data_IF_622051049731
#
_entry.id   IF_622051049731
#
_cell.length_a   1.000
_cell.length_b   1.000
_cell.length_c   1.000
_cell.angle_alpha   90.00
_cell.angle_beta   90.00
_cell.angle_gamma   90.00
#
_symmetry.space_group_name_H-M   'P 1'
#
loop_
_entity.id
_entity.type
_entity.pdbx_description
1 polymer ?
#
# COMPACT_ATOMS: atom_id res chain seq x y z
N UNK A 1 17.29 -47.37 3.14
CA UNK A 1 17.34 -46.30 2.26
C UNK A 1 17.30 -45.42 3.74
N UNK A 2 18.77 -44.95 4.12
CA UNK A 2 18.74 -43.85 5.22
C UNK A 2 18.44 -42.31 4.27
N UNK A 3 17.36 -41.75 5.02
CA UNK A 3 17.31 -40.17 4.41
C UNK A 3 17.83 -39.70 5.05
N UNK A 4 18.87 -38.37 4.07
CA UNK A 4 19.75 -37.25 4.95
C UNK A 4 18.57 -36.04 5.25
N UNK A 5 18.43 -36.29 6.06
CA UNK A 5 17.92 -34.95 6.91
C UNK A 5 18.80 -33.66 6.50
N UNK A 6 18.72 -32.84 5.38
CA UNK A 6 18.83 -31.55 4.91
C UNK A 6 18.30 -30.73 6.01
N UNK A 7 19.21 -29.82 6.92
CA UNK A 7 19.00 -28.69 7.25
C UNK A 7 18.69 -27.50 6.68
N UNK A 8 17.45 -26.70 6.79
CA UNK A 8 17.31 -25.35 5.88
C UNK A 8 18.58 -24.60 5.85
N UNK A 9 19.19 -24.42 7.21
CA UNK A 9 20.21 -23.42 7.00
C UNK A 9 21.53 -23.72 6.69
N UNK A 10 21.18 -25.07 6.61
CA UNK A 10 22.64 -25.34 5.54
C UNK A 10 22.33 -24.94 4.03
N UNK A 11 21.42 -24.25 3.43
CA UNK A 11 21.35 -24.10 1.86
C UNK A 11 22.10 -22.58 1.54
N UNK A 12 22.73 -22.26 0.72
CA UNK A 12 23.11 -21.47 0.39
C UNK A 12 22.09 -19.83 0.35
N UNK A 13 22.69 -18.45 0.88
CA UNK A 13 21.62 -17.14 1.11
C UNK A 13 20.49 -17.39 -0.18
N UNK A 14 21.37 -17.54 -1.50
CA UNK A 14 20.09 -17.37 -2.65
C UNK A 14 18.84 -18.13 -2.59
N UNK A 15 19.26 -19.74 -2.17
CA UNK A 15 17.92 -20.14 -2.28
C UNK A 15 17.22 -20.26 -1.09
N UNK A 16 17.87 -20.22 -0.09
CA UNK A 16 16.98 -19.35 1.40
C UNK A 16 16.34 -18.43 0.84
N UNK A 17 16.79 -16.86 0.40
CA UNK A 17 15.90 -16.05 0.00
C UNK A 17 14.90 -16.23 -1.02
N UNK A 18 15.20 -17.19 -2.07
CA UNK A 18 14.07 -17.65 -2.54
C UNK A 18 12.87 -18.21 -2.12
N UNK A 19 13.13 -19.31 -0.99
CA UNK A 19 12.14 -20.10 -0.54
C UNK A 19 11.46 -19.19 0.20
N UNK A 20 12.01 -17.58 1.09
CA UNK A 20 11.31 -16.66 1.85
C UNK A 20 10.28 -15.73 1.00
N UNK A 21 11.23 -15.42 -0.24
CA UNK A 21 10.17 -14.22 -1.62
C UNK A 21 8.76 -15.06 -1.66
N UNK A 22 8.88 -16.03 -1.61
CA UNK A 22 7.41 -17.52 -2.02
C UNK A 22 6.35 -16.96 -0.85
N UNK A 23 7.29 -16.97 0.54
CA UNK A 23 6.12 -16.91 2.12
C UNK A 23 5.89 -15.13 1.91
N UNK A 24 4.52 -15.30 3.20
CA UNK A 24 4.63 -13.47 3.37
C UNK A 24 5.33 -13.06 3.85
N UNK A 25 5.72 -12.06 3.48
CA UNK A 25 6.72 -11.42 4.19
C UNK A 25 6.87 -10.85 5.64
N UNK A 26 5.67 -10.23 6.01
CA UNK A 26 5.44 -10.23 7.62
C UNK A 26 5.68 -11.28 8.55
N UNK A 27 5.30 -12.31 8.07
CA UNK A 27 5.22 -13.75 9.10
C UNK A 27 6.67 -14.17 9.11
N UNK A 28 7.59 -14.70 7.89
CA UNK A 28 8.45 -14.66 7.49
C UNK A 28 9.43 -13.35 9.05
N UNK A 29 9.17 -12.11 8.70
CA UNK A 29 10.31 -11.39 9.65
C UNK A 29 9.93 -11.07 10.92
N UNK A 30 8.80 -11.44 11.10
CA UNK A 30 8.16 -11.50 12.11
C UNK A 30 8.58 -13.28 13.01
N UNK A 31 8.55 -14.22 12.05
CA UNK A 31 9.27 -15.76 12.89
C UNK A 31 10.95 -15.41 13.11
N UNK A 32 11.17 -14.48 12.19
CA UNK A 32 13.03 -14.13 12.66
C UNK A 32 13.27 -13.64 13.61
N UNK A 33 12.30 -12.80 13.86
CA UNK A 33 12.38 -11.61 15.38
C UNK A 33 12.96 -12.59 16.49
N UNK A 34 12.92 -13.36 17.00
CA UNK A 34 13.01 -14.42 18.25
C UNK A 34 14.40 -15.21 17.88
N UNK A 35 14.57 -15.55 16.66
CA UNK A 35 15.70 -16.60 16.26
C UNK A 35 17.01 -15.70 16.34
N UNK A 36 17.95 -15.88 17.13
CA UNK A 36 19.22 -15.75 17.57
C UNK A 36 20.06 -16.56 16.58
N UNK A 37 19.84 -16.16 15.56
CA UNK A 37 20.77 -16.35 14.51
C UNK A 37 21.14 -15.46 13.57
N UNK A 38 22.17 -15.23 13.54
CA UNK A 38 22.61 -14.55 12.55
C UNK A 38 22.73 -14.35 10.96
N UNK A 39 22.75 -15.57 10.61
CA UNK A 39 22.83 -15.77 9.56
C UNK A 39 21.34 -15.48 8.58
N UNK A 40 20.17 -15.74 9.56
CA UNK A 40 19.01 -15.35 9.30
C UNK A 40 18.63 -14.11 9.42
N UNK A 41 19.55 -13.18 10.35
CA UNK A 41 19.57 -11.93 10.61
C UNK A 41 19.60 -11.10 9.25
N UNK A 42 21.02 -11.55 8.76
CA UNK A 42 21.32 -11.02 7.60
C UNK A 42 20.30 -10.86 6.15
N UNK A 43 19.82 -12.02 6.09
CA UNK A 43 19.10 -12.70 5.13
C UNK A 43 16.88 -11.77 5.21
N UNK A 44 17.43 -11.62 7.02
CA UNK A 44 15.88 -10.89 6.79
C UNK A 44 16.33 -8.86 6.46
N UNK A 45 17.89 -8.61 6.62
CA UNK A 45 17.98 -7.14 6.06
C UNK A 45 18.06 -6.83 4.51
N UNK A 46 18.29 -8.21 3.97
CA UNK A 46 18.57 -8.06 2.54
C UNK A 46 17.27 -6.88 2.05
N UNK A 47 17.88 -6.44 0.91
CA UNK A 47 16.76 -4.94 0.07
C UNK A 47 15.73 -6.14 -0.60
N UNK A 48 16.40 -6.83 -1.49
CA UNK A 48 15.56 -8.41 -2.03
C UNK A 48 14.48 -8.86 -1.21
N UNK A 49 14.73 -8.81 -0.36
CA UNK A 49 13.23 -9.10 0.20
C UNK A 49 12.56 -8.18 1.63
N UNK A 50 12.89 -7.08 1.67
CA UNK A 50 12.34 -5.94 2.65
C UNK A 50 12.13 -5.03 1.29
N UNK A 51 12.20 -4.58 0.54
CA UNK A 51 11.99 -3.81 -0.71
C UNK A 51 10.06 -3.60 -0.92
N UNK A 52 9.53 -4.50 -0.62
CA UNK A 52 8.18 -4.54 -0.58
C UNK A 52 7.63 -5.12 1.10
N UNK A 53 6.82 -4.43 1.69
CA UNK A 53 6.17 -4.55 2.78
C UNK A 53 4.50 -4.45 2.90
N UNK A 54 3.93 -5.86 2.88
CA UNK A 54 2.34 -6.28 2.73
C UNK A 54 1.66 -6.26 4.11
N UNK A 55 1.34 -5.39 4.02
CA UNK A 55 0.01 -5.10 5.54
C UNK A 55 -1.34 -4.58 5.12
N UNK A 56 -1.62 -5.52 3.58
CA UNK A 56 -3.39 -5.32 3.78
C UNK A 56 -4.15 -6.56 3.73
N UNK A 57 -3.44 -7.49 4.56
CA UNK A 57 -4.49 -8.80 4.85
C UNK A 57 -3.71 -9.05 6.35
N UNK A 58 -3.71 -8.43 7.45
CA UNK A 58 -3.27 -8.61 8.33
C UNK A 58 -4.60 -7.96 9.60
N UNK A 59 -5.26 -8.82 10.12
CA UNK A 59 -6.03 -8.59 11.16
C UNK A 59 -5.27 -7.77 12.81
N UNK A 60 -4.29 -8.49 12.67
CA UNK A 60 -3.44 -9.08 14.09
C UNK A 60 -2.73 -7.38 14.41
N UNK A 61 -3.73 -6.55 14.93
CA UNK A 61 -3.10 -5.18 15.90
C UNK A 61 -1.89 -5.31 16.62
N UNK A 62 -2.00 -6.32 17.72
CA UNK A 62 -0.81 -6.32 18.11
C UNK A 62 0.41 -6.99 17.56
N UNK A 63 0.47 -7.42 16.71
CA UNK A 63 1.75 -8.06 15.76
C UNK A 63 1.87 -7.06 14.96
N UNK A 64 1.35 -6.05 14.52
CA UNK A 64 1.77 -4.12 13.77
C UNK A 64 2.38 -3.49 14.74
N UNK A 65 2.10 -3.58 16.01
CA UNK A 65 2.84 -2.90 17.36
C UNK A 65 4.08 -3.26 17.20
N UNK A 66 4.63 -4.73 17.46
CA UNK A 66 5.50 -5.41 17.48
C UNK A 66 6.35 -4.97 16.41
N UNK A 67 5.49 -5.09 15.26
CA UNK A 67 6.75 -5.35 14.22
C UNK A 67 6.83 -3.66 13.51
N UNK A 68 6.33 -2.76 14.03
CA UNK A 68 6.15 -1.32 13.89
C UNK A 68 7.89 -0.76 14.93
N UNK A 69 7.45 -0.87 16.20
CA UNK A 69 8.95 -1.22 17.50
C UNK A 69 10.24 -1.70 16.96
N UNK A 70 9.99 -3.26 16.73
CA UNK A 70 10.87 -3.79 16.60
C UNK A 70 12.05 -4.17 15.04
N UNK A 71 10.91 -4.11 13.85
CA UNK A 71 11.27 -4.72 12.99
C UNK A 71 11.50 -3.44 11.64
N UNK A 72 10.53 -2.56 11.84
CA UNK A 72 10.40 -1.59 10.83
C UNK A 72 11.85 -0.54 10.93
N UNK A 73 12.25 0.05 12.28
CA UNK A 73 13.67 0.46 12.50
C UNK A 73 14.88 -0.26 11.89
N UNK A 74 14.81 -1.32 11.92
CA UNK A 74 16.20 -2.22 11.44
C UNK A 74 16.06 -1.80 9.95
N UNK A 75 14.92 -2.23 9.33
CA UNK A 75 15.10 -2.51 7.75
C UNK A 75 14.14 -1.13 7.09
N UNK A 76 13.84 0.00 7.77
CA UNK A 76 13.41 0.91 6.93
C UNK A 76 14.09 1.88 5.81
N UNK A 77 15.32 1.70 5.84
CA UNK A 77 16.33 2.27 4.56
C UNK A 77 16.31 1.18 3.28
N UNK A 78 15.47 -0.21 3.66
CA UNK A 78 15.48 -0.91 1.75
C UNK A 78 13.92 -0.63 1.32
N UNK A 79 12.97 -0.35 2.55
CA UNK A 79 11.81 -0.16 1.85
C UNK A 79 11.38 0.54 0.39
N UNK A 80 10.78 0.21 -0.41
CA UNK A 80 10.77 1.36 -1.70
C UNK A 80 9.02 1.35 -1.63
N UNK A 81 8.61 0.06 -1.34
CA UNK A 81 7.00 -0.01 -1.73
C UNK A 81 6.11 -0.46 -0.26
N UNK A 82 5.39 0.37 0.35
CA UNK A 82 4.02 -0.16 0.88
C UNK A 82 2.73 -0.45 0.56
N UNK A 83 2.32 -1.56 0.90
CA UNK A 83 1.06 -2.13 0.61
C UNK A 83 0.39 -1.93 1.95
N UNK A 84 -0.78 -1.13 2.00
CA UNK A 84 -1.67 -0.98 3.58
C UNK A 84 -3.19 -0.94 3.25
N UNK A 85 -3.37 -0.80 4.53
CA UNK A 85 -4.47 -0.98 5.14
C UNK A 85 -4.96 0.44 5.84
N UNK A 86 -5.43 1.25 5.48
CA UNK A 86 -5.96 2.50 6.30
C UNK A 86 -5.66 2.74 7.66
N UNK A 87 -6.44 1.73 8.46
CA UNK A 87 -6.37 1.60 10.16
C UNK A 87 -4.77 1.46 10.51
N UNK A 88 -3.58 0.84 9.67
CA UNK A 88 -2.24 0.65 9.83
C UNK A 88 -1.53 1.85 9.73
N UNK A 89 -2.13 2.66 8.40
CA UNK A 89 -1.19 4.07 8.04
C UNK A 89 -0.36 4.90 8.67
N UNK A 90 -0.72 5.06 9.78
CA UNK A 90 -0.36 5.56 11.01
C UNK A 90 0.93 5.66 11.23
N UNK A 91 0.40 4.37 12.11
CA UNK A 91 1.29 3.08 12.75
C UNK A 91 2.40 3.22 11.66
N UNK A 92 2.51 2.71 11.05
CA UNK A 92 3.34 2.13 10.11
C UNK A 92 4.22 3.64 9.70
N UNK A 93 3.59 4.29 8.88
CA UNK A 93 4.14 5.42 8.63
C UNK A 93 5.07 6.23 9.57
N UNK A 94 4.47 6.13 10.47
CA UNK A 94 5.60 6.94 12.00
C UNK A 94 6.23 6.10 12.37
N UNK A 95 6.38 4.46 12.26
CA UNK A 95 7.37 3.89 12.96
C UNK A 95 8.92 4.08 12.67
N UNK A 96 9.09 4.99 11.52
CA UNK A 96 10.29 4.84 11.04
C UNK A 96 10.59 6.21 10.10
N UNK A 97 11.85 6.36 9.59
CA UNK A 97 11.95 7.14 8.53
C UNK A 97 12.78 6.16 7.25
N UNK A 98 11.31 6.46 6.11
CA UNK A 98 11.48 5.65 5.07
C UNK A 98 12.78 6.78 4.53
N UNK A 99 13.90 6.28 3.86
CA UNK A 99 14.41 7.28 2.77
C UNK A 99 14.33 6.74 1.68
N UNK A 100 13.79 5.68 1.38
CA UNK A 100 13.88 5.01 -0.18
C UNK A 100 12.23 4.64 -0.33
N UNK A 101 11.64 5.36 0.23
CA UNK A 101 10.01 4.43 -0.01
C UNK A 101 9.26 5.89 -1.03
N UNK A 102 9.47 4.83 -2.56
CA UNK A 102 8.81 5.93 -3.54
C UNK A 102 7.04 5.28 -4.18
N UNK A 103 6.59 4.18 -3.25
CA UNK A 103 5.13 3.60 -3.74
C UNK A 103 4.60 3.37 -2.35
N UNK A 104 3.14 3.68 -2.58
CA UNK A 104 2.26 3.58 -1.59
C UNK A 104 0.94 2.99 -2.59
N UNK A 105 0.45 1.56 -1.85
CA UNK A 105 -0.87 1.25 -2.18
C UNK A 105 -1.65 0.87 -0.88
N UNK A 106 -2.60 1.58 -1.26
CA UNK A 106 -3.79 1.70 -0.44
C UNK A 106 -5.22 0.99 -0.87
N UNK A 107 -5.34 -0.24 0.37
CA UNK A 107 -6.70 -1.03 0.13
C UNK A 107 -7.81 0.05 0.87
N UNK A 108 -9.24 -0.63 0.58
CA UNK A 108 -10.60 -0.14 1.10
C UNK A 108 -10.01 1.77 1.72
N UNK A 109 -10.01 2.27 0.28
CA UNK A 109 -9.54 3.91 0.51
C UNK A 109 -11.43 4.44 0.27
N UNK A 110 -11.60 4.67 1.62
CA UNK A 110 -12.94 5.86 1.60
C UNK A 110 -12.79 7.13 1.84
N UNK A 111 -13.41 7.79 1.63
CA UNK A 111 -13.65 9.68 1.63
C UNK A 111 -12.45 9.70 2.90
N UNK A 112 -13.57 8.89 3.94
CA UNK A 112 -13.21 9.56 5.03
C UNK A 112 -11.47 9.54 5.50
N UNK A 113 -10.92 8.32 5.18
CA UNK A 113 -9.47 8.45 5.21
C UNK A 113 -9.16 9.23 4.22
N UNK A 114 -9.70 10.04 3.19
CA UNK A 114 -8.98 11.30 2.54
C UNK A 114 -9.30 12.17 3.87
N UNK A 115 -10.07 12.83 4.15
CA UNK A 115 -10.57 13.80 5.03
C UNK A 115 -9.48 13.67 6.39
N UNK A 116 -9.12 12.31 7.01
CA UNK A 116 -8.29 12.41 7.94
C UNK A 116 -6.78 12.80 7.89
N UNK A 117 -6.12 11.57 6.64
CA UNK A 117 -4.85 11.36 6.37
C UNK A 117 -4.28 12.87 5.64
N UNK A 118 -5.39 12.86 4.42
CA UNK A 118 -4.41 13.87 3.22
C UNK A 118 -5.18 15.29 3.67
N UNK A 119 -4.75 15.82 4.52
CA UNK A 119 -5.24 17.07 5.66
C UNK A 119 -3.46 18.18 5.43
N UNK A 120 -3.75 19.13 5.10
CA UNK A 120 -2.11 19.70 5.23
C UNK A 120 -1.73 19.63 7.01
N UNK A 121 -2.53 19.57 7.84
CA UNK A 121 -2.34 19.21 9.36
C UNK A 121 -1.70 18.31 9.89
N UNK A 122 -1.78 16.85 8.71
CA UNK A 122 -1.36 15.56 8.89
C UNK A 122 0.15 15.58 9.12
N UNK A 123 0.16 14.69 10.02
CA UNK A 123 1.68 14.56 10.44
C UNK A 123 2.54 13.41 9.28
N UNK A 124 1.62 13.16 8.77
CA UNK A 124 2.26 12.01 7.36
C UNK A 124 2.78 12.68 6.24
N UNK A 125 2.21 14.26 6.24
CA UNK A 125 2.43 15.37 5.62
C UNK A 125 3.91 15.77 5.25
N UNK A 126 4.73 16.16 6.30
CA UNK A 126 6.38 15.93 6.70
C UNK A 126 6.98 14.80 6.08
N UNK A 127 6.25 13.63 6.37
CA UNK A 127 7.25 12.57 5.96
C UNK A 127 7.06 12.26 4.20
N UNK A 128 6.09 12.33 3.81
CA UNK A 128 5.51 11.87 2.42
C UNK A 128 5.22 12.65 1.26
N UNK A 129 5.03 13.89 1.90
CA UNK A 129 4.57 14.62 0.96
C UNK A 129 5.79 15.34 -0.70
N UNK A 130 6.62 14.92 -0.25
CA UNK A 130 8.12 14.60 -1.26
C UNK A 130 8.75 13.14 -1.65
N UNK A 131 8.36 12.02 -1.36
CA UNK A 131 8.87 11.11 -1.05
C UNK A 131 8.01 9.95 -2.13
N UNK A 132 6.84 10.30 -2.00
CA UNK A 132 5.85 9.35 -2.70
C UNK A 132 5.87 9.99 -4.57
N UNK A 133 5.74 8.81 -5.46
CA UNK A 133 5.91 8.86 -6.65
C UNK A 133 4.88 8.69 -7.39
N UNK A 134 4.37 7.05 -7.04
CA UNK A 134 3.71 6.23 -7.03
C UNK A 134 2.55 5.59 -6.50
N UNK A 135 1.41 6.30 -6.32
CA UNK A 135 0.10 5.78 -5.65
C UNK A 135 -0.90 5.06 -6.34
N UNK A 136 -1.15 4.21 -5.55
CA UNK A 136 -1.84 3.27 -5.90
C UNK A 136 -3.62 3.16 -5.07
N UNK A 137 -4.33 3.27 -5.11
CA UNK A 137 -5.76 3.24 -4.21
C UNK A 137 -6.73 2.46 -5.04
N UNK A 138 -6.71 1.66 -4.03
CA UNK A 138 -7.87 0.20 -3.97
C UNK A 138 -8.94 0.40 -3.55
N UNK A 139 -10.07 0.63 -3.89
CA UNK A 139 -11.88 0.36 -3.26
C UNK A 139 -12.51 -0.91 -3.36
N UNK A 140 -12.20 -1.60 -2.30
CA UNK A 140 -13.03 -3.12 -2.94
C UNK A 140 -14.52 -2.68 -1.70
N UNK A 141 -14.81 -1.42 -1.81
CA UNK A 141 -16.25 -1.55 -0.94
C UNK A 141 -17.40 -2.33 -2.03
N UNK A 142 -18.28 -2.70 -2.17
CA UNK A 142 -19.18 -3.51 -2.82
C UNK A 142 -20.58 -2.04 -2.34
N UNK A 143 -20.56 -1.51 -0.71
CA UNK A 143 -21.61 -0.93 -0.68
C UNK A 143 -21.58 0.43 -1.92
N UNK A 144 -23.12 0.93 -2.14
CA UNK A 144 -23.43 1.80 -2.87
C UNK A 144 -23.12 2.86 -2.14
N UNK A 145 -22.12 3.80 -2.88
CA UNK A 145 -21.77 5.44 -2.77
C UNK A 145 -23.30 6.24 -2.93
N UNK A 146 -23.51 6.51 -1.51
CA UNK A 146 -24.35 7.74 -1.20
C UNK A 146 -24.16 8.57 -1.76
N UNK A 147 -24.38 9.27 -3.03
CA UNK A 147 -23.90 10.87 -2.92
C UNK A 147 -23.88 11.04 -4.40
N UNK A 148 -23.63 12.59 -4.35
CA UNK A 148 -22.86 12.59 -6.09
C UNK A 148 -21.61 12.29 -6.16
N UNK A 149 -21.70 11.16 -7.16
CA UNK A 149 -19.77 10.59 -7.25
C UNK A 149 -19.26 11.72 -7.20
N UNK A 150 -19.66 12.79 -8.56
CA UNK A 150 -18.64 13.44 -8.94
C UNK A 150 -17.90 14.65 -7.92
N UNK A 151 -18.65 14.70 -6.64
CA UNK A 151 -18.60 15.38 -5.60
C UNK A 151 -17.49 14.94 -4.51
N UNK A 152 -17.53 13.25 -4.55
CA UNK A 152 -16.85 12.84 -4.02
C UNK A 152 -15.10 12.50 -4.53
N UNK A 153 -15.60 12.39 -6.21
CA UNK A 153 -14.42 11.85 -6.52
C UNK A 153 -13.45 13.55 -6.94
N UNK A 154 -14.03 14.63 -6.99
CA UNK A 154 -13.48 15.78 -6.99
C UNK A 154 -12.45 15.95 -5.81
N UNK A 155 -13.64 15.97 -4.74
CA UNK A 155 -12.91 16.43 -3.46
C UNK A 155 -11.55 15.71 -2.95
N UNK A 156 -11.50 14.07 -3.54
CA UNK A 156 -10.50 13.05 -3.23
C UNK A 156 -9.26 12.94 -3.92
N UNK A 157 -9.73 13.72 -5.18
CA UNK A 157 -8.21 14.00 -6.42
C UNK A 157 -7.69 14.72 -5.79
N UNK A 158 -8.13 15.82 -5.25
CA UNK A 158 -7.90 17.11 -5.22
C UNK A 158 -7.25 17.11 -3.71
N UNK A 159 -7.41 16.55 -2.50
CA UNK A 159 -6.97 16.63 -1.42
C UNK A 159 -5.81 15.54 -1.96
N UNK A 160 -5.93 14.14 -2.26
CA UNK A 160 -4.42 13.53 -2.65
C UNK A 160 -3.25 14.62 -3.74
N UNK A 161 -3.89 14.77 -4.98
CA UNK A 161 -2.94 15.48 -5.59
C UNK A 161 -2.30 17.17 -5.01
N UNK A 162 -2.90 17.58 -3.80
CA UNK A 162 -2.93 18.37 -3.20
C UNK A 162 -1.37 17.74 -1.91
N UNK A 163 -1.51 17.10 -1.44
CA UNK A 163 -0.95 16.28 -0.40
C UNK A 163 0.28 15.42 -0.97
N UNK A 164 0.34 14.56 -1.93
CA UNK A 164 1.79 14.40 -2.82
C UNK A 164 2.26 15.15 -3.93
N UNK A 165 3.17 16.30 -3.49
CA UNK A 165 4.12 16.89 -4.39
C UNK A 165 5.09 16.15 -5.73
N UNK A 166 5.26 15.14 -5.17
CA UNK A 166 6.01 14.69 -7.00
C UNK A 166 5.59 13.45 -6.67
N UNK A 167 3.98 13.27 -6.98
CA UNK A 167 3.68 12.14 -7.04
C UNK A 167 3.40 12.21 -9.12
N UNK A 168 3.89 11.08 -9.58
CA UNK A 168 4.07 10.76 -10.90
C UNK A 168 2.98 9.54 -11.73
N UNK A 169 2.82 9.03 -10.75
CA UNK A 169 1.53 7.88 -10.81
C UNK A 169 0.67 7.85 -10.31
N UNK A 170 -0.65 7.77 -10.90
CA UNK A 170 -1.62 7.95 -10.06
C UNK A 170 -2.31 6.58 -10.87
N UNK A 171 -2.82 5.44 -9.49
CA UNK A 171 -3.78 4.37 -9.85
C UNK A 171 -4.87 4.29 -9.21
N UNK A 172 -5.93 4.29 -9.70
CA UNK A 172 -7.00 4.09 -8.53
C UNK A 172 -8.12 2.70 -9.25
N UNK A 173 -7.82 2.27 -8.38
CA UNK A 173 -8.84 0.84 -8.38
C UNK A 173 -10.22 0.50 -8.16
N UNK A 174 -10.84 0.16 -8.46
CA UNK A 174 -12.43 0.23 -8.07
C UNK A 174 -13.43 -0.38 -8.53
N UNK A 175 -15.05 -0.84 -8.07
CA UNK A 175 -15.96 -1.36 -8.47
C UNK A 175 -16.93 0.02 -8.73
N UNK A 176 -17.43 0.29 -10.06
CA UNK A 176 -18.05 1.12 -10.41
C UNK A 176 -17.51 2.33 -10.48
N UNK A 177 -16.41 3.16 -10.76
CA UNK A 177 -15.92 4.47 -10.87
C UNK A 177 -16.94 4.90 -11.98
N UNK A 178 -17.08 4.24 -12.98
CA UNK A 178 -18.04 4.36 -13.98
C UNK A 178 -19.45 4.77 -13.49
N UNK A 179 -20.50 5.23 -12.48
CA UNK A 179 -21.20 6.04 -12.49
C UNK A 179 -20.79 7.36 -12.54
N UNK A 180 -20.13 8.34 -13.24
CA UNK A 180 -20.13 9.43 -13.49
C UNK A 180 -19.65 9.32 -15.11
N UNK A 181 -21.20 9.53 -15.43
CA UNK A 181 -21.48 10.44 -16.95
C UNK A 181 -20.27 10.46 -17.94
N UNK A 182 -19.58 9.82 -18.80
CA UNK A 182 -18.61 10.20 -19.28
C UNK A 182 -18.21 11.48 -19.83
N UNK A 183 -19.37 12.06 -19.86
CA UNK A 183 -19.85 13.41 -20.58
C UNK A 183 -18.89 14.07 -19.53
N UNK A 184 -18.91 14.14 -18.41
CA UNK A 184 -18.13 14.84 -17.45
C UNK A 184 -16.65 14.48 -17.12
N UNK A 185 -16.28 13.57 -17.35
CA UNK A 185 -14.93 13.09 -17.00
C UNK A 185 -14.10 14.40 -17.43
N UNK A 186 -14.38 15.12 -18.61
CA UNK A 186 -13.38 16.42 -19.05
C UNK A 186 -13.59 17.48 -17.67
N UNK A 187 -14.58 17.71 -17.19
CA UNK A 187 -15.09 18.47 -15.92
C UNK A 187 -14.14 18.04 -14.93
N UNK A 188 -13.72 16.58 -14.50
CA UNK A 188 -13.01 16.12 -13.56
C UNK A 188 -11.61 16.88 -13.98
N UNK A 189 -11.13 16.63 -14.72
CA UNK A 189 -9.79 16.56 -15.49
C UNK A 189 -9.81 18.31 -15.89
N UNK A 190 -10.38 19.18 -15.59
CA UNK A 190 -10.60 20.35 -15.79
C UNK A 190 -10.39 21.39 -14.64
N UNK A 191 -10.96 20.56 -13.73
CA UNK A 191 -10.60 20.85 -12.05
C UNK A 191 -9.47 20.40 -11.53
N UNK A 192 -8.11 19.42 -12.15
CA UNK A 192 -7.40 19.27 -11.72
C UNK A 192 -6.37 20.30 -13.20
N UNK A 193 -6.80 21.29 -13.95
CA UNK A 193 -5.83 22.05 -14.55
C UNK A 193 -4.76 22.81 -13.64
N UNK A 194 -3.85 22.25 -14.61
CA UNK A 194 -2.32 22.57 -13.86
C UNK A 194 -1.46 21.68 -13.27
N UNK A 195 -2.27 20.58 -12.11
CA UNK A 195 -1.99 19.57 -11.37
C UNK A 195 -1.34 18.47 -12.42
N UNK A 196 -2.76 17.71 -13.12
CA UNK A 196 -1.86 16.55 -13.97
C UNK A 196 -0.89 16.75 -15.12
N UNK A 197 -0.10 18.28 -15.01
CA UNK A 197 0.96 18.23 -16.06
C UNK A 197 1.97 17.19 -14.98
N UNK A 198 1.88 17.30 -13.68
CA UNK A 198 3.14 16.59 -13.17
C UNK A 198 2.77 15.00 -13.16
N UNK A 199 1.79 14.30 -13.43
CA UNK A 199 1.39 13.48 -13.49
C UNK A 199 1.85 12.67 -15.07
N UNK A 200 2.78 11.76 -15.05
CA UNK A 200 3.05 10.62 -16.31
C UNK A 200 2.44 9.63 -16.64
N UNK A 201 1.74 9.14 -15.79
CA UNK A 201 0.46 7.61 -16.23
C UNK A 201 -0.76 8.12 -14.95
N UNK A 202 -1.62 8.33 -15.49
CA UNK A 202 -3.13 8.68 -14.68
C UNK A 202 -3.78 7.20 -14.94
N UNK A 203 -4.42 6.28 -14.14
CA UNK A 203 -4.82 4.78 -14.64
C UNK A 203 -5.95 4.45 -13.55
N UNK A 204 -7.37 4.47 -14.10
CA UNK A 204 -8.20 4.64 -13.85
C UNK A 204 -9.26 2.88 -14.21
N UNK A 205 -8.94 2.17 -12.82
CA UNK A 205 -8.97 0.92 -13.48
C UNK A 205 -10.53 0.74 -12.95
N UNK A 206 -11.50 -0.10 -14.01
CA UNK A 206 -13.04 -0.27 -13.15
C UNK A 206 -13.60 -1.63 -13.57
N UNK A 207 -13.49 -2.29 -12.86
CA UNK A 207 -13.95 -3.34 -12.93
C UNK A 207 -15.52 -3.79 -12.57
N UNK A 208 -16.49 -4.47 -13.45
CA UNK A 208 -17.76 -4.69 -13.23
C UNK A 208 -17.56 -5.47 -12.77
N UNK A 209 -19.05 -5.38 -11.09
CA UNK A 209 -19.60 -6.73 -10.91
C UNK A 209 -20.36 -6.62 -11.62
N UNK A 210 -20.70 -8.18 -12.03
CA UNK A 210 -21.51 -8.41 -12.93
C UNK A 210 -22.88 -9.11 -11.34
N UNK A 211 -23.67 -8.42 -11.15
CA UNK A 211 -24.53 -8.36 -10.50
C UNK A 211 -26.01 -9.43 -11.08
N UNK A 212 -26.04 -10.07 -12.42
CA UNK A 212 -26.77 -10.88 -12.74
C UNK A 212 -26.67 -12.42 -12.28
N UNK A 213 -26.13 -12.89 -10.91
CA UNK A 213 -26.48 -13.54 -10.00
C UNK A 213 -27.55 -13.62 -9.26
N UNK A 214 -28.94 -13.12 -9.49
CA UNK A 214 -30.08 -13.56 -9.06
C UNK A 214 -30.50 -14.85 -8.94
N UNK A 215 -30.50 -15.22 -7.56
CA UNK A 215 -30.50 -16.55 -7.09
C UNK A 215 -32.22 -16.25 -7.28
N UNK A 216 -32.88 -16.68 -8.13
CA UNK A 216 -34.46 -17.27 -8.41
C UNK A 216 -34.53 -17.85 -6.99
N UNK A 217 -34.91 -17.76 -6.08
CA UNK A 217 -35.23 -19.18 -4.67
C UNK A 217 -37.03 -19.32 -4.98
#
# INVERSE_FOLDING_TARGET
>A
MNRSNVHLLDLPNEILLTILKKLNNMDVLYSLLDVNDGQLDILAQEKTFTNVLDFGHTDNISLIDRFCIYILPRICHNIEYFILEPVFMERILLAAVYPNLAELKLFNFEQQIVSTYFTDESLLRSVFQQQITSLILVNDDKGAIIGSLNEYTRNIYVHILNFFKNLTHLNIIGPNIMLCPVENFDDCLYLLDGRLKQLTTFNVNVYSIDTSSTIVH
#
